data_IF_825944228559
#
_entry.id   IF_825944228559
#
_cell.length_a   1.000
_cell.length_b   1.000
_cell.length_c   1.000
_cell.angle_alpha   90.00
_cell.angle_beta   90.00
_cell.angle_gamma   90.00
#
_symmetry.space_group_name_H-M   'P 1'
#
loop_
_entity.id
_entity.type
_entity.pdbx_description
1 polymer ?
#
# COMPACT_ATOMS: atom_id res chain seq x y z
N UNK A 1 -13.91 9.77 40.97
CA UNK A 1 -13.37 8.69 39.83
C UNK A 1 -13.41 9.49 38.81
N UNK A 2 -11.82 10.63 38.66
CA UNK A 2 -11.48 10.97 37.59
C UNK A 2 -10.17 10.22 37.41
N UNK A 3 -9.13 9.48 37.58
CA UNK A 3 -8.23 9.18 37.38
C UNK A 3 -8.18 8.25 35.79
N UNK A 4 -9.41 8.15 35.07
CA UNK A 4 -9.52 7.18 34.06
C UNK A 4 -9.65 7.59 32.67
N UNK A 5 -10.17 8.63 32.58
CA UNK A 5 -10.11 9.75 31.21
C UNK A 5 -8.70 10.17 30.77
N UNK A 6 -7.87 10.18 32.19
CA UNK A 6 -6.42 10.76 31.14
C UNK A 6 -5.51 10.03 30.55
N UNK A 7 -5.52 9.10 30.84
CA UNK A 7 -4.66 7.74 30.47
C UNK A 7 -5.03 6.87 29.09
N UNK A 8 -6.31 7.59 28.73
CA UNK A 8 -6.47 6.98 27.31
C UNK A 8 -6.13 8.21 26.55
N UNK A 9 -6.01 9.45 26.51
CA UNK A 9 -5.10 10.76 25.64
C UNK A 9 -3.74 10.49 25.73
N UNK A 10 -2.81 9.93 26.69
CA UNK A 10 -1.44 9.59 26.42
C UNK A 10 -1.27 8.44 25.49
N UNK A 11 -1.58 7.70 24.91
CA UNK A 11 -1.49 6.50 23.51
C UNK A 11 -1.39 7.00 22.16
N UNK A 12 -2.16 8.39 22.24
CA UNK A 12 -2.99 8.84 20.91
C UNK A 12 -1.73 10.63 20.85
N UNK A 13 -1.25 11.14 21.97
CA UNK A 13 -0.85 12.30 21.47
C UNK A 13 -1.54 13.38 21.18
N UNK A 14 -2.78 13.22 20.59
CA UNK A 14 -3.99 14.24 19.85
C UNK A 14 -4.60 14.71 20.96
N UNK A 15 -4.53 15.87 20.90
CA UNK A 15 -5.17 16.77 21.88
C UNK A 15 -6.24 17.31 20.68
N UNK A 16 -7.76 16.92 21.27
CA UNK A 16 -8.75 17.53 20.09
C UNK A 16 -8.70 18.73 19.80
N UNK A 17 -7.71 19.20 19.58
CA UNK A 17 -7.57 20.82 18.34
C UNK A 17 -8.70 20.40 16.57
N UNK A 18 -9.32 21.74 17.01
CA UNK A 18 -10.76 21.46 16.26
C UNK A 18 -10.32 21.54 14.42
N UNK A 19 -8.58 21.93 14.15
CA UNK A 19 -8.42 21.95 12.96
C UNK A 19 -7.59 20.79 12.65
N UNK A 20 -7.77 19.49 13.16
CA UNK A 20 -6.77 18.89 12.78
C UNK A 20 -7.45 17.67 11.41
N UNK A 21 -6.44 17.85 10.67
CA UNK A 21 -6.74 16.84 9.01
C UNK A 21 -5.66 15.80 9.06
N UNK A 22 -6.38 15.01 8.47
CA UNK A 22 -5.22 13.76 7.98
C UNK A 22 -5.17 13.56 6.80
N UNK A 23 -4.55 13.22 5.91
CA UNK A 23 -4.06 12.89 4.47
C UNK A 23 -3.57 12.15 4.49
N UNK A 24 -3.35 11.50 3.42
CA UNK A 24 -2.53 10.49 2.47
C UNK A 24 -1.74 10.61 1.49
N UNK A 25 -0.73 10.44 1.60
CA UNK A 25 0.18 10.99 -0.02
C UNK A 25 0.82 9.41 0.22
N UNK A 26 0.66 9.46 -1.84
CA UNK A 26 1.33 8.34 -2.54
C UNK A 26 2.59 8.81 -2.87
N UNK A 27 3.47 8.06 -2.01
CA UNK A 27 5.16 8.71 -2.95
C UNK A 27 5.71 7.46 -3.60
N UNK A 28 5.70 7.93 -4.83
CA UNK A 28 6.51 6.81 -6.06
C UNK A 28 8.07 7.07 -6.06
N UNK A 29 8.64 5.98 -5.41
CA UNK A 29 10.47 6.65 -5.75
C UNK A 29 10.90 6.25 -6.73
N UNK A 30 11.59 7.68 -7.20
CA UNK A 30 12.52 7.81 -8.21
C UNK A 30 13.56 6.81 -8.74
N UNK A 31 14.22 6.36 -8.94
CA UNK A 31 16.11 6.24 -9.16
C UNK A 31 16.43 7.67 -9.17
N UNK A 32 18.16 7.70 -8.77
CA UNK A 32 18.52 8.39 -8.41
C UNK A 32 18.99 9.24 -9.88
N UNK A 33 19.40 10.20 -9.93
CA UNK A 33 19.71 11.21 -11.40
C UNK A 33 21.44 10.64 -11.50
N UNK A 34 21.34 11.82 -12.63
CA UNK A 34 23.21 11.77 -13.06
C UNK A 34 23.78 11.95 -12.13
N UNK A 35 25.00 10.99 -11.80
CA UNK A 35 26.18 11.58 -10.68
C UNK A 35 25.42 11.05 -9.05
N UNK A 36 23.81 9.77 -9.00
CA UNK A 36 24.07 9.59 -8.23
C UNK A 36 23.16 11.09 -7.10
N UNK A 37 22.85 11.58 -7.63
CA UNK A 37 21.92 12.93 -6.94
C UNK A 37 20.70 12.06 -6.93
N UNK A 38 20.15 12.49 -5.24
CA UNK A 38 18.75 11.79 -5.16
C UNK A 38 17.20 12.48 -5.87
N UNK A 39 16.65 11.75 -6.37
CA UNK A 39 15.65 12.76 -6.86
C UNK A 39 14.01 12.32 -5.97
N UNK A 40 13.32 13.46 -5.40
CA UNK A 40 12.40 13.49 -5.03
C UNK A 40 11.28 12.69 -5.46
N UNK A 41 10.51 11.69 -4.49
CA UNK A 41 9.61 10.93 -5.15
C UNK A 41 8.62 11.90 -5.68
N UNK A 42 7.30 11.11 -6.62
CA UNK A 42 6.58 11.54 -7.62
C UNK A 42 5.55 11.27 -6.39
N UNK A 43 4.98 12.53 -5.75
CA UNK A 43 3.99 12.25 -4.45
C UNK A 43 2.47 13.31 -5.09
N UNK A 44 1.15 12.29 -4.64
CA UNK A 44 0.30 12.31 -4.91
C UNK A 44 -0.58 12.68 -3.62
N UNK A 45 -1.56 12.85 -3.26
CA UNK A 45 -2.24 13.52 -2.04
C UNK A 45 -3.82 12.77 -2.01
N UNK A 46 -4.23 12.31 -0.85
CA UNK A 46 -5.73 11.82 -1.03
C UNK A 46 -6.09 11.71 0.21
N UNK A 47 -7.61 11.94 0.14
CA UNK A 47 -8.38 12.48 1.72
C UNK A 47 -8.69 10.94 2.37
N UNK A 48 -8.39 9.88 2.08
CA UNK A 48 -8.61 8.43 2.33
C UNK A 48 -7.71 7.16 2.02
N UNK A 49 -7.53 6.86 3.46
CA UNK A 49 -6.65 5.30 2.81
C UNK A 49 -6.88 4.65 1.84
N UNK A 50 -8.00 4.68 1.28
CA UNK A 50 -8.62 3.39 0.69
C UNK A 50 -8.29 3.87 -0.72
N UNK A 51 -8.03 4.61 -1.13
CA UNK A 51 -7.95 6.06 -2.21
C UNK A 51 -6.52 5.73 -2.62
N UNK A 52 -5.74 6.40 -1.50
CA UNK A 52 -4.19 5.75 -1.73
C UNK A 52 -3.70 4.25 -2.00
N UNK A 53 -4.28 3.51 -1.17
CA UNK A 53 -4.06 2.29 -1.84
C UNK A 53 -4.49 1.52 -3.09
N UNK A 54 -5.46 2.01 -3.63
CA UNK A 54 -6.14 1.69 -4.88
C UNK A 54 -4.92 2.76 -5.80
N UNK A 55 -4.73 4.22 -5.69
CA UNK A 55 -3.91 4.60 -6.47
C UNK A 55 -1.96 3.93 -6.42
N UNK A 56 -1.97 3.92 -5.23
CA UNK A 56 -0.49 2.93 -5.17
C UNK A 56 -0.28 1.71 -5.39
N UNK A 57 -1.97 1.17 -5.34
CA UNK A 57 -1.56 -0.36 -6.65
C UNK A 57 -1.67 -0.25 -7.87
N UNK A 58 -2.51 1.08 -8.09
CA UNK A 58 -2.19 1.16 -9.77
C UNK A 58 -0.97 1.80 -10.40
N UNK A 59 -0.02 1.99 -9.46
CA UNK A 59 1.22 2.60 -9.85
C UNK A 59 1.86 1.29 -9.87
N UNK A 60 1.77 0.43 -9.26
CA UNK A 60 2.32 -0.77 -8.57
C UNK A 60 1.94 -1.65 -10.31
N UNK A 61 1.11 -1.51 -10.71
CA UNK A 61 0.48 -2.38 -11.95
C UNK A 61 1.48 -1.73 -13.36
N UNK A 62 1.42 -0.19 -13.01
CA UNK A 62 2.31 0.04 -14.07
C UNK A 62 4.00 -0.21 -14.42
N UNK A 63 4.21 -0.65 -13.28
CA UNK A 63 5.80 -1.23 -13.36
C UNK A 63 6.59 0.21 -13.27
N UNK A 64 7.97 -0.07 -13.12
CA UNK A 64 8.91 0.90 -12.87
C UNK A 64 9.13 1.57 -13.93
N UNK A 65 8.75 1.14 -15.19
CA UNK A 65 8.82 2.69 -16.46
C UNK A 65 7.90 3.33 -17.18
N UNK A 66 7.14 4.29 -16.50
CA UNK A 66 6.77 4.71 -16.74
C UNK A 66 7.18 6.28 -18.09
N UNK A 67 6.16 6.96 -18.61
CA UNK A 67 7.26 7.30 -19.96
C UNK A 67 8.12 8.25 -19.46
N UNK A 68 9.28 8.12 -20.06
CA UNK A 68 10.23 9.72 -19.48
C UNK A 68 10.68 9.68 -17.50
N UNK A 69 10.20 8.77 -16.67
CA UNK A 69 10.54 9.05 -15.62
C UNK A 69 11.39 7.66 -14.76
N UNK A 70 12.43 7.09 -14.43
CA UNK A 70 13.16 6.02 -13.73
C UNK A 70 12.14 5.83 -12.41
N UNK A 71 11.65 5.02 -12.01
CA UNK A 71 11.39 4.70 -10.91
C UNK A 71 11.96 3.48 -10.13
N UNK A 72 11.95 3.73 -9.00
CA UNK A 72 12.68 2.14 -8.42
C UNK A 72 11.88 1.08 -8.31
N UNK A 73 10.46 0.98 -8.25
CA UNK A 73 9.86 0.03 -8.01
C UNK A 73 8.98 0.41 -6.46
N UNK A 74 9.71 1.58 -5.81
CA UNK A 74 9.01 1.36 -4.11
C UNK A 74 8.12 2.48 -4.58
N UNK A 75 6.71 2.11 -3.81
CA UNK A 75 5.74 3.08 -3.27
C UNK A 75 5.80 3.29 -2.00
N UNK A 76 5.64 4.52 -0.93
CA UNK A 76 5.27 4.48 -0.07
C UNK A 76 3.69 5.36 0.41
N UNK A 77 2.48 4.33 1.29
CA UNK A 77 1.55 5.02 1.58
C UNK A 77 1.82 6.27 2.63
N UNK A 78 2.32 7.48 2.92
CA UNK A 78 2.27 8.14 4.27
C UNK A 78 1.44 8.76 4.85
N UNK A 79 0.60 8.61 5.86
CA UNK A 79 -0.25 9.48 6.68
C UNK A 79 0.49 10.42 6.90
N UNK A 80 -0.17 11.68 6.71
CA UNK A 80 0.43 13.06 7.01
C UNK A 80 -1.09 13.52 7.75
N UNK A 81 -0.30 14.45 9.33
CA UNK A 81 -1.29 15.09 9.91
C UNK A 81 -1.11 16.87 9.59
N UNK A 82 -2.35 17.44 9.18
CA UNK A 82 -1.97 18.77 9.34
C UNK A 82 -2.90 19.45 10.61
N UNK A 83 -2.09 20.59 11.16
CA UNK A 83 -2.68 21.72 12.20
C UNK A 83 -3.06 22.36 11.95
N UNK A 84 -4.08 23.14 11.40
CA UNK A 84 -4.64 24.55 10.73
C UNK A 84 -3.91 24.98 9.48
N UNK A 85 -3.58 23.48 8.39
CA UNK A 85 -3.41 24.01 7.84
C UNK A 85 -1.72 23.54 7.49
N UNK A 86 -0.93 23.36 8.48
CA UNK A 86 0.17 23.12 8.65
C UNK A 86 1.11 21.67 8.92
N UNK A 87 1.44 21.33 8.07
CA UNK A 87 2.34 19.82 8.02
C UNK A 87 2.95 19.60 9.36
N UNK A 88 2.00 19.15 10.34
CA UNK A 88 2.73 18.72 11.58
C UNK A 88 3.90 16.84 11.64
N UNK A 89 3.16 16.25 11.54
CA UNK A 89 3.38 14.66 11.59
C UNK A 89 3.41 14.31 10.44
N UNK A 90 4.24 12.99 10.14
CA UNK A 90 4.35 12.23 9.29
C UNK A 90 4.50 10.62 9.46
N UNK A 91 3.67 9.85 9.00
CA UNK A 91 4.23 7.88 9.43
C UNK A 91 4.11 7.67 8.07
N UNK A 92 4.72 6.10 7.68
CA UNK A 92 4.65 5.89 6.83
C UNK A 92 3.49 4.68 7.41
N UNK A 93 2.14 4.48 6.40
CA UNK A 93 1.45 3.57 7.05
C UNK A 93 1.13 2.33 6.34
N UNK A 94 1.72 2.44 4.56
CA UNK A 94 1.59 1.01 3.98
C UNK A 94 2.91 1.36 2.86
N UNK A 95 3.93 0.07 2.49
CA UNK A 95 4.72 -0.24 1.66
C UNK A 95 4.22 -1.23 0.66
N UNK A 96 4.07 -0.77 -1.04
CA UNK A 96 4.50 -1.98 -2.20
C UNK A 96 5.46 -1.64 -3.03
N UNK A 97 5.95 -3.09 -3.03
CA UNK A 97 6.79 -3.04 -4.55
C UNK A 97 6.20 -3.58 -5.36
N UNK A 98 6.35 -2.50 -6.74
CA UNK A 98 6.03 -2.25 -7.75
C UNK A 98 6.63 -3.89 -8.43
N UNK A 99 7.80 -3.97 -8.27
CA UNK A 99 8.36 -5.66 -8.79
C UNK A 99 7.46 -6.69 -8.21
N UNK A 100 6.91 -6.65 -6.95
CA UNK A 100 6.05 -7.91 -6.70
C UNK A 100 4.67 -7.81 -7.25
N UNK A 101 4.40 -6.73 -7.10
CA UNK A 101 2.77 -6.57 -7.68
C UNK A 101 2.77 -7.01 -9.38
N UNK A 102 3.40 -6.86 -9.69
CA UNK A 102 3.52 -6.55 -11.59
C UNK A 102 3.85 -8.37 -11.86
N UNK A 103 4.73 -9.12 -10.52
CA UNK A 103 5.14 -10.38 -11.03
C UNK A 103 3.75 -10.94 -10.26
N UNK A 104 3.06 -10.80 -9.53
CA UNK A 104 2.00 -11.43 -8.63
C UNK A 104 1.21 -11.36 -10.05
N UNK A 105 0.41 -10.18 -10.36
CA UNK A 105 -0.49 -9.95 -11.95
C UNK A 105 0.49 -11.21 -13.14
N UNK A 106 1.60 -11.34 -13.64
CA UNK A 106 1.82 -11.75 -14.82
C UNK A 106 2.51 -13.06 -15.09
N UNK A 107 3.22 -13.28 -13.62
CA UNK A 107 4.33 -14.60 -13.23
C UNK A 107 2.96 -15.46 -12.34
N UNK A 108 1.95 -15.09 -11.51
CA UNK A 108 1.27 -15.90 -11.07
C UNK A 108 0.20 -15.92 -12.25
N UNK A 109 0.26 -16.87 -12.62
CA UNK A 109 -0.83 -17.99 -13.11
C UNK A 109 -1.86 -18.22 -12.63
N UNK A 110 -3.04 -17.34 -11.82
CA UNK A 110 -3.73 -17.55 -11.18
C UNK A 110 -4.73 -19.02 -12.28
N UNK A 111 -4.71 -20.77 -11.33
CA UNK A 111 -4.76 -21.71 -11.93
C UNK A 111 -6.13 -21.95 -12.67
N UNK A 112 -6.58 -21.41 -14.35
CA UNK A 112 -8.35 -21.05 -14.53
C UNK A 112 -9.28 -22.04 -14.13
N UNK A 113 -9.89 -21.62 -13.77
CA UNK A 113 -11.34 -22.44 -13.27
C UNK A 113 -11.17 -23.87 -13.81
N UNK A 114 -10.95 -24.14 -14.66
CA UNK A 114 -10.81 -25.14 -16.08
C UNK A 114 -10.02 -26.22 -15.50
N UNK A 115 -8.58 -26.07 -14.75
CA UNK A 115 -7.66 -26.66 -14.21
C UNK A 115 -7.61 -26.64 -12.90
N UNK A 116 -8.79 -25.47 -12.25
CA UNK A 116 -9.17 -25.90 -10.32
C UNK A 116 -9.88 -27.30 -10.99
N UNK A 117 -10.85 -27.34 -11.35
CA UNK A 117 -12.00 -28.29 -11.60
C UNK A 117 -11.37 -29.40 -12.34
N UNK A 118 -10.60 -29.49 -12.98
CA UNK A 118 -9.67 -31.44 -12.63
C UNK A 118 -9.09 -31.56 -11.58
N UNK A 119 -8.35 -29.95 -11.21
CA UNK A 119 -7.37 -30.94 -9.58
C UNK A 119 -8.72 -31.23 -8.66
N UNK A 120 -9.60 -30.24 -8.44
CA UNK A 120 -10.86 -31.09 -7.40
C UNK A 120 -11.39 -32.68 -8.00
N UNK A 121 -11.61 -32.28 -9.15
CA UNK A 121 -12.53 -33.90 -9.64
C UNK A 121 -11.14 -34.84 -8.88
N UNK A 122 -9.84 -34.53 -9.65
CA UNK A 122 -9.05 -36.01 -9.07
C UNK A 122 -8.52 -36.14 -7.22
N UNK A 123 -8.59 -34.78 -7.00
CA UNK A 123 -8.46 -34.97 -5.45
C UNK A 123 -10.27 -36.04 -4.64
N UNK A 124 -10.99 -35.23 -5.34
CA UNK A 124 -12.72 -36.64 -5.10
C UNK A 124 -12.45 -37.57 -4.87
N UNK A 125 -11.58 -38.09 -6.82
CA UNK A 125 -11.42 -39.54 -7.21
C UNK A 125 -10.79 -40.35 -6.10
N UNK A 126 -9.31 -39.64 -5.68
CA UNK A 126 -8.59 -39.82 -4.23
C UNK A 126 -9.35 -40.06 -3.07
N UNK A 127 -10.08 -39.37 -2.96
CA UNK A 127 -10.81 -39.42 -1.43
C UNK A 127 -11.64 -40.72 -1.45
N UNK A 128 -12.68 -40.83 -2.56
CA UNK A 128 -13.31 -42.14 -2.77
C UNK A 128 -12.47 -43.14 -2.75
N UNK A 129 -11.77 -43.16 -3.11
CA UNK A 129 -10.27 -44.64 -3.03
C UNK A 129 -9.91 -44.54 -1.91
N UNK A 130 -9.57 -43.69 -0.71
CA UNK A 130 -9.45 -44.24 0.74
C UNK A 130 -10.74 -44.21 1.49
N UNK A 131 -11.42 -43.78 1.08
CA UNK A 131 -13.18 -44.16 1.82
C UNK A 131 -13.86 -45.80 1.35
N UNK A 132 -13.09 -46.78 1.71
CA UNK A 132 -13.88 -48.46 1.49
C UNK A 132 -15.86 -48.63 1.46
#
# INVERSE_FOLDING_TARGET
MARMKELSAAVTGIRKDRDVMVRYEVHRMREPGQKGAARPPLVEEFYGLDRARLAALGYGLEGPTGIGDRFTGLIQIVQVLYTSGIRCRSKIVDEVDERVASRLLNEVRFPRASELAVRVANLQAEIDALIP
#
